data_IF_081715700804
#
_entry.id   IF_081715700804
#
_cell.length_a   1.000
_cell.length_b   1.000
_cell.length_c   1.000
_cell.angle_alpha   90.00
_cell.angle_beta   90.00
_cell.angle_gamma   90.00
#
_symmetry.space_group_name_H-M   'P 1'
#
loop_
_entity.id
_entity.type
_entity.pdbx_description
1 polymer ?
#
# COMPACT_ATOMS: atom_id res chain seq x y z
N UNK A 1 -19.57 22.88 1.14
CA UNK A 1 -20.21 22.27 2.19
C UNK A 1 -18.75 21.65 2.93
N UNK A 2 -18.61 21.90 3.99
CA UNK A 2 -17.14 21.27 4.60
C UNK A 2 -17.03 21.22 5.85
N UNK A 3 -18.10 21.39 6.73
CA UNK A 3 -18.64 21.10 8.23
C UNK A 3 -18.54 19.75 8.80
N UNK A 4 -19.16 18.86 8.26
CA UNK A 4 -19.70 17.79 9.02
C UNK A 4 -18.52 16.49 8.66
N UNK A 5 -18.00 16.41 7.46
CA UNK A 5 -16.86 15.11 7.61
C UNK A 5 -15.38 15.63 9.13
N UNK A 6 -15.47 16.51 9.81
CA UNK A 6 -13.98 16.81 10.62
C UNK A 6 -14.85 16.08 12.23
N UNK A 7 -16.21 16.12 12.20
CA UNK A 7 -16.71 16.00 13.67
C UNK A 7 -16.51 13.94 13.67
N UNK A 8 -16.56 13.38 12.32
CA UNK A 8 -16.30 11.98 12.69
C UNK A 8 -14.94 11.19 12.37
N UNK A 9 -13.94 11.75 11.99
CA UNK A 9 -12.95 11.27 11.58
C UNK A 9 -11.99 12.05 13.04
N UNK A 10 -10.84 10.86 13.84
CA UNK A 10 -10.35 10.63 14.69
C UNK A 10 -8.76 10.60 14.06
N UNK A 11 -7.56 11.08 14.76
CA UNK A 11 -6.00 10.80 14.29
C UNK A 11 -4.93 9.86 15.43
N UNK A 12 -4.73 9.05 14.93
CA UNK A 12 -3.21 9.02 16.11
C UNK A 12 -2.07 8.93 14.79
N UNK A 13 -1.20 8.84 16.07
CA UNK A 13 -0.01 8.93 15.92
C UNK A 13 1.13 7.77 16.88
N UNK A 14 2.22 7.07 16.02
CA UNK A 14 3.12 6.23 16.43
C UNK A 14 4.47 6.74 16.22
N UNK A 15 5.35 6.36 17.12
CA UNK A 15 6.68 7.07 16.47
C UNK A 15 8.02 5.65 17.29
N UNK A 16 8.57 5.40 16.53
CA UNK A 16 9.54 4.25 16.45
C UNK A 16 11.01 5.22 16.33
N UNK A 17 12.11 4.61 17.25
CA UNK A 17 13.08 4.78 16.29
C UNK A 17 14.28 3.91 17.15
N UNK A 18 14.97 3.32 15.92
CA UNK A 18 16.10 1.94 16.10
C UNK A 18 17.21 2.72 15.57
N UNK A 19 17.62 2.58 16.96
CA UNK A 19 19.68 2.34 16.66
C UNK A 19 19.72 1.31 15.33
N UNK A 20 20.69 1.95 14.59
CA UNK A 20 21.42 0.52 13.56
C UNK A 20 22.79 0.44 14.06
N UNK A 21 22.78 -1.18 13.83
CA UNK A 21 24.45 -1.38 14.14
C UNK A 21 25.50 -0.84 13.28
N UNK A 22 26.52 -0.70 13.79
CA UNK A 22 27.82 0.68 13.24
C UNK A 22 28.13 0.09 12.28
N UNK A 23 28.09 -1.06 11.86
CA UNK A 23 28.16 -1.52 10.17
C UNK A 23 27.32 -1.24 9.30
N UNK A 24 25.98 -1.01 9.03
CA UNK A 24 25.08 -0.34 8.48
C UNK A 24 25.44 1.01 8.00
N UNK A 25 25.82 1.49 7.36
CA UNK A 25 26.22 3.26 6.84
C UNK A 25 25.01 3.55 6.09
N UNK A 26 24.54 5.18 6.15
CA UNK A 26 23.34 5.76 5.81
C UNK A 26 23.37 5.82 4.23
N UNK A 27 23.92 5.08 3.27
CA UNK A 27 23.75 4.74 2.14
C UNK A 27 22.99 3.18 1.31
N UNK A 28 23.56 2.71 2.45
CA UNK A 28 22.85 1.13 2.73
C UNK A 28 21.18 1.47 3.15
N UNK A 29 21.35 2.07 3.82
CA UNK A 29 19.75 2.35 4.65
C UNK A 29 18.55 2.74 3.51
N UNK A 30 19.37 3.97 3.07
CA UNK A 30 18.82 4.40 2.08
C UNK A 30 18.68 3.92 0.35
N UNK A 31 19.28 2.72 0.14
CA UNK A 31 18.95 1.76 -1.28
C UNK A 31 17.79 1.00 -0.74
N UNK A 32 17.61 0.40 1.12
CA UNK A 32 16.51 -0.14 0.84
C UNK A 32 15.13 0.95 0.89
N UNK A 33 15.43 1.65 1.58
CA UNK A 33 13.85 2.87 1.78
C UNK A 33 13.74 2.85 0.23
N UNK A 34 14.69 3.48 -0.62
CA UNK A 34 14.41 3.64 -1.93
C UNK A 34 13.64 1.90 -2.80
N UNK A 35 13.89 1.26 -2.36
CA UNK A 35 13.49 -0.05 -3.46
C UNK A 35 11.76 0.03 -2.80
N UNK A 36 11.19 0.74 -3.78
CA UNK A 36 9.82 -0.08 -3.59
C UNK A 36 9.12 -1.12 -2.98
N UNK A 37 9.42 -2.03 -3.92
CA UNK A 37 9.86 -3.51 -4.25
C UNK A 37 9.87 -4.16 -2.50
N UNK A 38 11.19 -4.12 -2.49
CA UNK A 38 11.65 -4.14 -0.88
C UNK A 38 10.51 -3.92 -0.18
N UNK A 39 9.95 -2.28 -0.03
CA UNK A 39 9.64 -1.86 0.96
C UNK A 39 8.56 -2.41 1.64
N UNK A 40 7.49 -2.81 0.10
CA UNK A 40 5.96 -3.27 0.14
C UNK A 40 6.11 -4.98 0.89
N UNK A 41 7.51 -5.53 -0.16
CA UNK A 41 7.50 -6.75 0.60
C UNK A 41 7.91 -7.11 1.93
N UNK A 42 7.98 -6.34 2.65
CA UNK A 42 8.05 -5.82 3.94
C UNK A 42 6.86 -6.17 5.10
N UNK A 43 6.17 -6.49 4.50
CA UNK A 43 4.43 -6.38 5.02
C UNK A 43 4.20 -7.75 4.90
N UNK A 44 4.07 -8.81 6.34
CA UNK A 44 4.01 -9.87 6.45
C UNK A 44 3.18 -10.65 5.82
N UNK A 45 1.53 -9.16 5.71
CA UNK A 45 0.53 -10.43 5.25
C UNK A 45 0.83 -10.60 3.82
N UNK A 46 0.15 -11.52 3.45
CA UNK A 46 -0.21 -12.15 2.01
C UNK A 46 -0.47 -10.95 1.80
N UNK A 47 0.90 -10.65 0.67
CA UNK A 47 0.52 -8.97 -0.06
C UNK A 47 0.66 -9.10 -1.30
N UNK A 48 -0.14 -8.62 -2.25
CA UNK A 48 0.01 -8.70 -4.09
C UNK A 48 -0.13 -7.23 -3.95
N UNK A 49 0.89 -7.16 -4.91
CA UNK A 49 0.80 -5.41 -5.61
C UNK A 49 0.78 -4.98 -6.94
N UNK A 50 0.28 -4.29 -7.54
CA UNK A 50 0.62 -3.86 -8.72
C UNK A 50 0.64 -2.38 -9.07
N UNK A 51 1.70 -1.30 -9.43
CA UNK A 51 1.68 -0.07 -9.93
C UNK A 51 0.08 0.05 -10.91
N UNK A 52 -0.01 1.57 -10.81
CA UNK A 52 -1.57 2.03 -11.18
C UNK A 52 -0.68 2.70 -12.54
N UNK A 53 -1.52 3.00 -13.23
CA UNK A 53 -1.51 3.77 -14.36
C UNK A 53 -0.91 5.54 -13.51
N UNK A 54 -0.12 5.88 -13.94
CA UNK A 54 0.15 7.71 -14.01
C UNK A 54 -0.84 8.24 -13.87
N UNK A 55 -2.28 8.20 -14.46
CA UNK A 55 -3.44 9.11 -14.26
C UNK A 55 -3.68 9.08 -13.56
N UNK A 56 -3.74 7.78 -12.72
CA UNK A 56 -4.45 7.43 -11.30
C UNK A 56 -3.87 8.51 -9.97
N UNK A 57 -2.49 8.70 -10.12
CA UNK A 57 -1.74 9.20 -9.13
C UNK A 57 -2.17 11.06 -8.77
N UNK A 58 -2.38 12.01 -10.05
CA UNK A 58 -3.35 12.93 -9.82
C UNK A 58 -4.81 12.81 -9.12
N UNK A 59 -5.18 11.78 -9.28
CA UNK A 59 -6.85 11.52 -8.34
C UNK A 59 -6.09 10.93 -6.95
N UNK A 60 -5.51 10.23 -6.99
CA UNK A 60 -4.86 9.70 -5.22
C UNK A 60 -4.45 11.41 -4.52
N UNK A 61 -3.58 11.83 -5.33
CA UNK A 61 -3.06 12.98 -4.55
C UNK A 61 -4.08 14.04 -4.11
N UNK A 62 -5.17 14.41 -5.24
CA UNK A 62 -6.32 14.96 -4.85
C UNK A 62 -7.02 15.17 -3.55
N UNK A 63 -6.61 14.43 -2.75
CA UNK A 63 -7.32 13.55 -1.72
C UNK A 63 -6.13 13.95 -0.41
N UNK A 64 -5.18 13.99 -0.76
CA UNK A 64 -3.82 14.13 0.12
C UNK A 64 -4.09 15.40 0.56
N UNK A 65 -3.60 16.12 1.78
CA UNK A 65 -3.71 16.97 2.04
C UNK A 65 -2.05 17.96 2.07
N UNK A 66 -1.79 18.73 1.88
CA UNK A 66 -0.86 19.64 1.10
C UNK A 66 0.66 19.53 1.39
N UNK A 67 0.32 19.19 3.59
CA UNK A 67 2.05 19.20 4.09
C UNK A 67 1.76 17.81 3.90
N UNK A 68 1.57 16.69 3.12
CA UNK A 68 1.78 15.46 2.78
C UNK A 68 2.13 15.32 1.47
N UNK A 69 1.66 16.25 0.35
CA UNK A 69 2.16 16.08 -0.66
C UNK A 69 3.51 16.00 -1.18
N UNK A 70 4.54 15.52 -1.95
CA UNK A 70 5.73 15.57 -2.15
C UNK A 70 5.99 17.10 -2.73
N UNK A 71 7.27 17.53 -1.90
CA UNK A 71 7.18 19.23 -2.16
C UNK A 71 7.65 19.66 -3.12
N UNK A 72 7.11 20.77 -4.13
CA UNK A 72 7.31 21.27 -5.51
C UNK A 72 8.74 21.13 -6.41
N UNK A 73 9.37 20.78 -5.44
CA UNK A 73 10.95 20.84 -5.27
C UNK A 73 11.56 19.33 -6.08
N UNK A 74 10.43 18.42 -5.90
CA UNK A 74 10.66 17.14 -6.24
C UNK A 74 10.61 17.01 -8.07
N UNK A 75 11.58 16.42 -8.38
CA UNK A 75 11.62 16.07 -9.82
C UNK A 75 10.81 15.88 -10.80
N UNK A 76 9.65 16.07 -10.59
CA UNK A 76 8.45 15.65 -11.54
C UNK A 76 7.45 15.85 -10.97
N UNK A 77 5.97 16.49 -12.30
CA UNK A 77 4.90 16.16 -11.87
C UNK A 77 3.98 15.10 -11.25
N UNK A 78 3.09 15.51 -10.23
CA UNK A 78 2.00 14.93 -9.50
C UNK A 78 1.84 13.06 -10.14
N UNK A 79 1.49 13.75 -11.70
CA UNK A 79 1.02 12.39 -12.03
C UNK A 79 2.16 11.62 -12.18
N UNK A 80 3.76 11.54 -12.19
CA UNK A 80 4.69 10.34 -12.44
C UNK A 80 4.99 10.31 -11.00
N UNK A 81 4.43 9.88 -9.49
CA UNK A 81 4.62 9.40 -8.85
C UNK A 81 3.91 8.16 -8.70
N UNK A 82 4.63 6.52 -8.16
CA UNK A 82 3.92 5.61 -8.43
C UNK A 82 2.95 5.83 -7.18
N UNK A 83 1.97 5.12 -8.14
CA UNK A 83 1.21 4.57 -6.89
C UNK A 83 0.64 2.84 -7.28
N UNK A 84 0.53 2.22 -6.02
CA UNK A 84 0.17 1.00 -5.79
C UNK A 84 -1.10 0.38 -5.46
N UNK A 85 -1.56 -0.37 -6.46
CA UNK A 85 -3.26 -0.97 -5.67
C UNK A 85 -2.64 -2.00 -4.97
N UNK A 86 -2.80 -1.85 -3.84
CA UNK A 86 -1.96 -3.28 -2.77
C UNK A 86 -3.47 -4.17 -2.21
N UNK A 87 -3.49 -5.37 -2.04
CA UNK A 87 -4.02 -6.30 -1.68
C UNK A 87 -3.95 -7.19 -0.38
N UNK A 88 -3.91 -7.42 0.32
CA UNK A 88 -3.90 -8.06 1.57
C UNK A 88 -4.94 -8.82 1.83
N UNK A 89 -4.50 -10.16 2.31
CA UNK A 89 -5.01 -11.36 3.00
C UNK A 89 -4.78 -11.03 4.69
N UNK A 90 -6.03 -11.33 5.42
CA UNK A 90 -5.55 -11.10 6.75
C UNK A 90 -5.50 -12.05 7.20
N UNK A 91 -5.77 -13.14 6.43
CA UNK A 91 -5.99 -14.68 7.38
C UNK A 91 -4.56 -15.15 7.31
N UNK A 92 -3.14 -14.51 7.08
CA UNK A 92 -1.67 -14.79 7.11
C UNK A 92 -0.78 -14.92 8.03
N UNK A 93 -1.35 -14.04 9.14
CA UNK A 93 -0.77 -13.58 10.44
C UNK A 93 -0.58 -14.86 11.44
N UNK A 94 -2.31 -15.03 11.91
CA UNK A 94 -2.56 -15.74 13.06
C UNK A 94 -2.43 -17.42 12.97
N UNK A 95 -2.20 -17.84 11.83
CA UNK A 95 -1.88 -19.24 11.81
C UNK A 95 -0.96 -20.68 13.34
N UNK A 96 -0.82 -19.42 13.91
CA UNK A 96 0.51 -20.11 15.09
C UNK A 96 0.26 -19.19 16.42
N UNK A 97 0.17 -18.17 16.40
CA UNK A 97 -0.48 -17.83 18.32
C UNK A 97 -1.40 -17.05 18.89
N UNK A 98 -1.57 -17.09 19.84
CA UNK A 98 -2.58 -16.79 20.67
C UNK A 98 -3.89 -17.05 20.61
N UNK A 99 -4.44 -18.48 20.15
CA UNK A 99 -5.65 -18.81 20.91
C UNK A 99 -5.93 -18.70 22.91
N UNK A 100 -4.85 -18.11 23.23
CA UNK A 100 -4.85 -17.38 24.76
C UNK A 100 -4.75 -16.12 24.77
N UNK A 101 -6.22 -15.26 25.88
CA UNK A 101 -5.82 -14.13 25.87
C UNK A 101 -6.09 -13.07 25.42
N UNK A 102 -7.03 -13.12 24.51
CA UNK A 102 -8.16 -11.30 24.23
C UNK A 102 -9.69 -12.25 24.34
N UNK A 103 -10.40 -11.29 24.71
CA UNK A 103 -12.27 -11.28 25.19
C UNK A 103 -12.41 -11.52 23.75
N UNK A 104 -13.45 -12.59 23.68
CA UNK A 104 -14.93 -13.49 22.70
C UNK A 104 -15.44 -12.19 21.89
N UNK A 105 -15.40 -11.28 22.97
CA UNK A 105 -16.55 -10.14 22.09
C UNK A 105 -15.76 -9.22 21.51
N UNK A 106 -14.68 -9.49 21.45
CA UNK A 106 -13.43 -8.20 20.94
C UNK A 106 -13.11 -8.93 18.78
N UNK A 107 -13.69 -10.29 18.97
CA UNK A 107 -13.36 -10.76 17.91
C UNK A 107 -14.76 -11.07 16.88
N UNK A 108 -15.59 -11.01 17.33
CA UNK A 108 -16.91 -11.54 16.27
C UNK A 108 -17.32 -10.02 15.96
N UNK A 109 -17.13 -8.74 16.41
CA UNK A 109 -17.38 -7.96 15.20
C UNK A 109 -16.67 -7.47 14.37
N UNK A 110 -15.38 -7.39 14.60
CA UNK A 110 -14.08 -7.08 13.97
C UNK A 110 -14.11 -7.72 12.51
N UNK A 111 -14.66 -9.28 12.69
CA UNK A 111 -15.06 -9.82 11.25
C UNK A 111 -16.03 -9.46 10.86
N UNK A 112 -17.22 -8.62 11.12
CA UNK A 112 -18.09 -8.61 10.30
C UNK A 112 -18.49 -6.87 9.51
N UNK A 113 -16.64 -6.49 9.51
CA UNK A 113 -16.53 -4.82 9.36
C UNK A 113 -14.90 -4.86 8.70
N UNK A 114 -14.51 -5.52 8.90
CA UNK A 114 -12.78 -5.69 7.50
C UNK A 114 -13.10 -7.34 7.36
N UNK A 115 -13.11 -6.99 5.66
CA UNK A 115 -12.65 -8.04 4.95
C UNK A 115 -11.85 -9.11 4.93
N UNK A 116 -12.14 -10.22 4.72
CA UNK A 116 -10.76 -11.13 5.14
C UNK A 116 -9.94 -10.82 4.13
N UNK A 117 -10.15 -9.84 2.41
CA UNK A 117 -9.15 -9.47 2.07
C UNK A 117 -9.26 -7.87 1.90
N UNK A 118 -8.12 -6.97 2.59
CA UNK A 118 -7.92 -5.69 2.03
C UNK A 118 -7.26 -5.31 1.37
N UNK A 119 -8.31 -4.30 0.56
CA UNK A 119 -7.40 -3.91 -0.70
C UNK A 119 -7.52 -1.97 -0.75
N UNK A 120 -6.32 -1.83 -1.06
CA UNK A 120 -6.04 -0.16 -0.52
C UNK A 120 -5.15 0.36 -1.49
N UNK A 121 -4.56 1.59 -1.98
CA UNK A 121 -4.07 2.51 -2.67
C UNK A 121 -3.00 2.82 -1.86
N UNK A 122 -2.01 2.60 -1.80
CA UNK A 122 -0.45 3.40 -1.07
C UNK A 122 0.64 4.25 -2.53
N UNK A 123 1.00 5.21 -1.93
CA UNK A 123 2.52 6.01 -2.86
C UNK A 123 3.21 5.95 -2.09
N UNK A 124 4.76 5.53 -2.58
CA UNK A 124 5.71 5.56 -2.20
C UNK A 124 6.52 7.18 -2.70
N UNK A 125 7.30 7.31 -1.83
CA UNK A 125 7.97 8.97 -2.12
C UNK A 125 9.57 8.68 -1.89
N UNK A 126 10.46 9.27 -2.40
CA UNK A 126 12.06 8.81 -1.98
C UNK A 126 12.19 10.51 -1.50
N UNK A 127 12.63 10.56 -0.12
CA UNK A 127 13.62 11.76 0.27
C UNK A 127 15.10 11.63 0.48
N UNK A 128 15.63 12.78 0.36
CA UNK A 128 17.12 12.52 0.55
C UNK A 128 17.51 11.93 1.72
N UNK A 129 16.64 12.20 2.95
CA UNK A 129 16.96 11.25 3.74
C UNK A 129 15.86 10.39 4.51
N UNK A 130 15.20 9.94 3.51
CA UNK A 130 14.51 8.35 3.74
C UNK A 130 13.05 8.16 2.89
N UNK A 131 12.38 7.92 3.00
CA UNK A 131 10.83 7.50 2.50
C UNK A 131 9.65 8.23 3.37
N UNK A 132 9.01 8.48 2.48
CA UNK A 132 7.15 8.88 2.91
C UNK A 132 6.38 7.92 1.90
N UNK A 133 6.02 7.02 2.52
CA UNK A 133 4.58 6.37 2.04
C UNK A 133 2.63 7.06 2.66
N UNK A 134 2.07 7.08 1.18
CA UNK A 134 0.88 7.65 1.66
C UNK A 134 0.11 6.40 1.62
N UNK A 135 -1.01 5.75 2.03
CA UNK A 135 -2.40 4.59 2.12
C UNK A 135 -3.43 5.30 2.18
N UNK A 136 -4.32 4.75 1.39
CA UNK A 136 -5.70 5.00 1.41
C UNK A 136 -6.25 3.33 1.16
N UNK A 137 -6.90 3.46 2.31
CA UNK A 137 -8.21 2.30 2.89
C UNK A 137 -9.11 2.27 2.30
N UNK A 138 -10.00 1.56 2.70
CA UNK A 138 -11.57 1.64 2.81
C UNK A 138 -12.01 2.38 4.23
N UNK A 139 -13.12 2.35 3.98
CA UNK A 139 -14.25 3.07 5.53
C UNK A 139 -13.14 4.34 5.90
N UNK A 140 -12.49 4.91 4.79
CA UNK A 140 -12.05 6.37 5.08
C UNK A 140 -10.45 6.95 6.37
N UNK A 141 -10.03 5.11 6.25
CA UNK A 141 -8.57 5.09 6.90
C UNK A 141 -7.75 5.54 5.63
N UNK A 142 -7.24 6.62 6.49
CA UNK A 142 -5.75 7.46 5.81
C UNK A 142 -4.63 6.82 6.36
N UNK A 143 -3.38 6.17 6.17
CA UNK A 143 -1.85 6.96 6.72
C UNK A 143 -1.26 7.59 6.60
N UNK A 144 -0.05 8.32 6.42
CA UNK A 144 1.13 8.52 6.18
C UNK A 144 2.56 8.14 7.04
N UNK A 145 3.45 7.24 6.78
CA UNK A 145 4.43 7.00 7.35
C UNK A 145 5.65 7.68 6.68
N UNK A 146 6.51 7.99 7.58
CA UNK A 146 7.38 8.69 7.30
C UNK A 146 8.72 8.22 8.21
N UNK A 147 9.65 7.48 7.26
CA UNK A 147 11.16 7.00 7.53
C UNK A 147 12.03 8.23 7.43
N UNK A 148 13.01 8.25 8.21
CA UNK A 148 14.30 9.54 8.77
C UNK A 148 15.51 8.70 9.12
N UNK A 149 16.22 8.95 7.91
CA UNK A 149 17.82 8.19 8.61
C UNK A 149 18.51 9.57 8.66
N UNK A 150 19.20 9.31 9.87
CA UNK A 150 20.17 10.24 10.97
C UNK A 150 21.41 9.93 11.12
N UNK A 151 22.23 10.75 11.72
CA UNK A 151 23.28 10.44 12.24
C UNK A 151 22.73 10.67 13.63
N UNK A 152 23.03 9.46 14.20
CA UNK A 152 22.91 9.07 15.94
C UNK A 152 24.25 9.84 16.67
N UNK A 153 24.04 10.13 18.02
CA UNK A 153 25.40 9.76 19.06
C UNK A 153 26.30 8.50 18.54
N UNK A 154 27.10 8.63 18.94
CA UNK A 154 28.45 7.53 18.49
C UNK A 154 28.77 7.28 17.10
N UNK A 155 28.14 8.08 15.99
CA UNK A 155 28.44 8.17 14.62
C UNK A 155 27.56 7.00 13.59
N UNK A 156 26.57 6.32 14.43
CA UNK A 156 25.48 5.58 14.11
C UNK A 156 24.25 5.78 13.16
N UNK A 157 23.98 5.27 11.96
CA UNK A 157 22.59 5.36 11.96
C UNK A 157 21.65 5.43 13.31
N UNK A 158 20.51 6.23 13.08
CA UNK A 158 19.34 5.88 13.61
C UNK A 158 17.86 5.93 12.40
N UNK A 159 17.15 5.34 12.22
CA UNK A 159 15.87 5.00 11.77
C UNK A 159 15.19 5.68 12.64
N UNK A 160 14.32 7.10 12.29
CA UNK A 160 13.21 7.47 13.00
C UNK A 160 11.95 7.09 12.17
N UNK A 161 11.04 6.22 12.47
CA UNK A 161 9.46 6.17 11.90
C UNK A 161 8.54 6.67 12.31
N UNK A 162 7.64 7.65 11.61
CA UNK A 162 6.47 8.22 12.57
C UNK A 162 5.18 7.64 11.36
N UNK A 163 4.46 6.82 12.20
CA UNK A 163 2.78 6.83 11.14
C UNK A 163 2.06 7.48 11.87
N UNK A 164 1.48 7.75 10.99
CA UNK A 164 0.48 9.24 11.18
C UNK A 164 -0.84 8.17 10.59
N UNK A 165 -2.17 7.44 11.50
CA UNK A 165 -3.39 7.09 10.87
C UNK A 165 -4.72 8.27 10.86
N UNK A 166 -5.53 8.45 10.02
CA UNK A 166 -6.61 9.34 10.08
C UNK A 166 -7.92 8.24 9.60
N UNK A 167 -8.68 7.85 10.95
CA UNK A 167 -9.62 7.21 10.09
C UNK A 167 -11.49 7.44 11.27
N UNK A 168 -11.98 6.98 10.93
CA UNK A 168 -13.54 7.38 11.80
C UNK A 168 -13.52 6.70 13.09
N UNK A 169 -14.03 7.37 13.97
CA UNK A 169 -14.17 7.06 15.23
C UNK A 169 -14.54 5.24 15.91
N UNK A 170 -15.18 4.83 15.30
CA UNK A 170 -15.75 3.50 15.76
C UNK A 170 -14.44 2.50 15.29
N UNK A 171 -13.47 2.69 14.19
CA UNK A 171 -12.39 1.60 13.95
C UNK A 171 -11.24 2.60 14.51
N UNK A 172 -10.80 3.64 15.17
CA UNK A 172 -9.82 4.21 15.58
C UNK A 172 -9.16 3.51 17.18
N UNK A 173 -10.42 2.78 17.43
CA UNK A 173 -10.01 1.89 18.95
C UNK A 173 -9.44 0.76 18.76
N UNK A 174 -9.62 -0.17 17.53
CA UNK A 174 -9.37 -1.37 16.84
C UNK A 174 -7.59 -0.80 16.52
N UNK A 175 -8.07 0.50 15.77
CA UNK A 175 -6.52 0.58 15.16
C UNK A 175 -5.50 0.97 16.02
N UNK A 176 -5.72 1.74 17.16
CA UNK A 176 -4.84 2.27 17.94
C UNK A 176 -4.47 0.92 18.70
N UNK A 177 -4.83 -0.23 18.71
CA UNK A 177 -4.41 -1.52 19.41
C UNK A 177 -3.51 -2.54 18.60
N UNK A 178 -3.83 -2.10 17.04
CA UNK A 178 -2.15 -3.01 16.96
C UNK A 178 -1.79 -2.06 15.87
N UNK A 179 -1.48 -0.58 15.54
CA UNK A 179 -0.64 -0.24 14.73
C UNK A 179 0.63 -0.07 15.96
N UNK A 180 0.80 0.02 16.81
CA UNK A 180 2.20 0.64 18.11
C UNK A 180 2.91 -1.15 17.31
N UNK A 181 2.35 -2.31 17.76
CA UNK A 181 2.97 -3.58 17.54
C UNK A 181 3.15 -3.90 16.15
N UNK A 182 2.29 -3.57 15.16
CA UNK A 182 2.37 -3.11 13.61
C UNK A 182 3.96 -2.26 13.57
N UNK A 183 4.17 -1.53 13.67
CA UNK A 183 5.49 -0.39 13.13
C UNK A 183 6.56 -0.71 14.00
N UNK A 184 6.48 -1.20 15.25
CA UNK A 184 7.74 -1.95 15.84
C UNK A 184 8.16 -2.84 14.88
N UNK A 185 7.11 -3.81 14.38
CA UNK A 185 7.61 -5.12 13.79
C UNK A 185 7.64 -5.59 12.43
N UNK A 186 7.58 -3.89 11.64
CA UNK A 186 8.11 -3.48 10.39
C UNK A 186 9.43 -2.57 10.45
N UNK A 187 9.41 -2.09 11.48
CA UNK A 187 10.59 -1.81 11.78
C UNK A 187 12.15 -2.82 12.35
N UNK A 188 11.56 -3.81 13.18
CA UNK A 188 12.29 -4.46 12.96
C UNK A 188 12.56 -5.69 11.72
N UNK A 189 11.70 -6.37 11.11
CA UNK A 189 11.62 -6.41 9.72
C UNK A 189 12.42 -6.00 8.59
N UNK A 190 12.54 -4.96 8.63
CA UNK A 190 13.38 -3.65 7.65
C UNK A 190 14.86 -3.93 8.46
N UNK A 191 15.16 -3.96 9.86
CA UNK A 191 16.86 -3.76 10.10
C UNK A 191 16.56 -5.43 9.95
N UNK A 192 16.34 -6.54 9.82
CA UNK A 192 16.34 -7.72 9.40
C UNK A 192 16.82 -7.68 7.60
N UNK A 193 16.01 -7.41 7.29
CA UNK A 193 16.17 -6.78 5.67
C UNK A 193 17.45 -6.43 5.27
N UNK A 194 17.82 -5.13 5.90
CA UNK A 194 19.27 -4.31 5.65
C UNK A 194 20.66 -5.34 6.07
N UNK A 195 20.32 -6.05 7.39
CA UNK A 195 21.50 -6.80 7.73
C UNK A 195 21.66 -7.84 6.45
N UNK A 196 21.05 -8.40 6.07
CA UNK A 196 20.64 -8.96 4.86
C UNK A 196 21.72 -8.63 3.40
N UNK A 197 21.20 -7.62 3.05
CA UNK A 197 21.69 -6.68 1.98
C UNK A 197 23.00 -6.20 2.66
N UNK A 198 23.40 -5.54 3.68
CA UNK A 198 24.97 -5.31 3.47
C UNK A 198 25.36 -6.48 3.46
N UNK A 199 24.79 -7.63 4.24
CA UNK A 199 26.23 -9.35 4.10
C UNK A 199 26.09 -9.77 2.87
N UNK A 200 25.25 -9.43 2.13
CA UNK A 200 25.30 -9.95 0.71
C UNK A 200 25.85 -8.94 -0.01
N UNK A 201 25.70 -7.76 -0.18
CA UNK A 201 26.85 -6.89 -0.73
C UNK A 201 28.32 -7.10 -0.33
N UNK A 202 28.82 -7.63 0.70
CA UNK A 202 30.29 -7.90 1.63
C UNK A 202 30.34 -9.11 0.83
N UNK A 203 29.53 -10.13 0.57
CA UNK A 203 30.00 -11.82 -0.11
C UNK A 203 29.88 -11.78 -1.60
N UNK A 204 28.93 -10.15 -2.31
CA UNK A 204 28.92 -10.15 -3.92
C UNK A 204 29.99 -9.90 -4.27
N UNK A 205 31.11 -9.66 -3.85
CA UNK A 205 32.63 -9.62 -4.58
C UNK A 205 32.82 -11.14 -5.08
N UNK A 206 32.20 -11.76 -4.91
CA UNK A 206 31.70 -13.45 -5.35
C UNK A 206 30.20 -13.67 -5.95
N UNK A 207 29.65 -13.85 -6.83
CA UNK A 207 29.19 -14.84 -7.47
C UNK A 207 27.93 -14.36 -7.42
N UNK A 208 26.72 -14.00 -8.50
CA UNK A 208 25.77 -13.04 -8.72
C UNK A 208 24.39 -13.79 -8.21
N UNK A 209 23.18 -12.87 -7.89
CA UNK A 209 21.67 -13.61 -7.32
C UNK A 209 21.03 -14.02 -8.88
N UNK A 210 20.45 -14.40 -8.89
CA UNK A 210 19.34 -14.99 -10.06
C UNK A 210 17.97 -14.20 -9.63
N UNK A 211 17.84 -13.07 -10.41
CA UNK A 211 16.37 -12.19 -10.02
C UNK A 211 15.50 -13.70 -11.21
N UNK A 212 14.34 -13.77 -10.43
CA UNK A 212 13.22 -14.97 -11.44
C UNK A 212 12.77 -13.54 -12.36
N UNK A 213 12.89 -13.98 -13.40
CA UNK A 213 11.77 -13.16 -13.89
C UNK A 213 10.48 -13.36 -14.82
N UNK A 214 9.69 -12.88 -15.10
CA UNK A 214 8.37 -12.98 -16.05
C UNK A 214 7.62 -14.13 -15.65
N UNK A 215 5.98 -13.62 -15.71
CA UNK A 215 5.48 -13.94 -16.85
C UNK A 215 4.48 -13.38 -17.63
N UNK A 216 4.80 -12.58 -18.16
CA UNK A 216 3.82 -11.44 -19.16
C UNK A 216 2.62 -12.89 -20.12
N UNK A 217 1.64 -11.88 -19.91
CA UNK A 217 0.34 -12.61 -20.66
C UNK A 217 0.71 -12.80 -22.24
N UNK A 218 0.24 -13.99 -22.94
CA UNK A 218 0.15 -13.96 -24.67
C UNK A 218 -1.22 -13.21 -24.91
N UNK A 219 -0.74 -12.32 -25.75
CA UNK A 219 -1.66 -11.71 -26.94
C UNK A 219 -1.77 -12.26 -28.35
N UNK A 220 -2.82 -12.93 -29.24
CA UNK A 220 -2.62 -13.28 -30.37
C UNK A 220 -3.87 -14.15 -30.96
N UNK A 221 -4.74 -14.57 -31.20
CA UNK A 221 -4.90 -13.82 -33.11
C UNK A 221 -4.51 -15.48 -33.65
N UNK A 222 -5.08 -16.03 -34.48
CA UNK A 222 -6.75 -15.45 -35.47
C UNK A 222 -6.87 -16.63 -36.33
N UNK A 223 -8.59 -16.12 -36.41
CA UNK A 223 -8.95 -17.21 -37.59
C UNK A 223 -9.57 -18.93 -37.19
N UNK A 224 -10.33 -19.41 -37.31
CA UNK A 224 -10.53 -19.24 -39.20
C UNK A 224 -12.28 -19.97 -38.94
N UNK A 225 -13.52 -19.50 -40.37
CA UNK A 225 -14.30 -19.67 -40.43
C UNK A 225 -15.06 -21.43 -40.36
N UNK A 226 -16.48 -21.72 -40.07
CA UNK A 226 -17.63 -20.94 -40.29
C UNK A 226 -18.77 -21.90 -41.14
N UNK A 227 -19.81 -21.81 -40.52
CA UNK A 227 -21.40 -22.81 -41.40
C UNK A 227 -22.49 -21.67 -41.68
N UNK A 228 -22.95 -22.24 -42.54
CA UNK A 228 -24.38 -21.23 -43.16
C UNK A 228 -25.72 -21.68 -42.83
N UNK A 229 -26.53 -20.60 -42.82
CA UNK A 229 -28.16 -20.71 -43.18
C UNK A 229 -28.85 -21.36 -42.25
N UNK A 230 -30.08 -21.17 -41.88
CA UNK A 230 -31.34 -20.82 -42.61
C UNK A 230 -32.26 -19.79 -41.64
N UNK A 231 -33.05 -19.32 -42.89
CA UNK A 231 -33.76 -17.92 -42.41
C UNK A 231 -35.28 -18.92 -42.44
N UNK A 232 -36.24 -18.38 -41.76
CA UNK A 232 -37.83 -18.26 -41.44
C UNK A 232 -38.57 -17.19 -40.87
N UNK A 233 -39.44 -17.02 -41.75
CA UNK A 233 -40.29 -15.79 -41.66
C UNK A 233 -41.54 -15.94 -40.93
N UNK A 234 -41.92 -15.11 -39.89
CA UNK A 234 -43.08 -13.98 -39.83
C UNK A 234 -43.32 -13.04 -39.13
N UNK A 235 -43.98 -12.00 -39.69
CA UNK A 235 -44.77 -11.34 -39.39
C UNK A 235 -46.38 -10.94 -38.94
N UNK A 236 -47.07 -9.73 -39.14
CA UNK A 236 -47.48 -9.52 -37.98
C UNK A 236 -47.02 -8.08 -37.91
N UNK A 237 -47.29 -6.91 -37.82
CA UNK A 237 -48.58 -6.23 -38.32
C UNK A 237 -48.91 -5.41 -36.44
N UNK A 238 -48.92 -4.62 -36.12
CA UNK A 238 -48.83 -3.06 -36.75
C UNK A 238 -49.52 -1.67 -36.41
N UNK A 239 -49.06 -0.62 -36.83
CA UNK A 239 -50.09 0.92 -36.10
C UNK A 239 -49.29 1.40 -35.49
N UNK A 240 -48.87 2.05 -34.95
CA UNK A 240 -49.39 4.11 -35.50
C UNK A 240 -50.57 4.23 -34.67
N UNK A 241 -50.97 5.55 -33.67
CA UNK A 241 -49.90 6.95 -33.91
C UNK A 241 -49.88 7.37 -32.32
N UNK A 242 -49.67 8.38 -32.23
CA UNK A 242 -49.75 9.96 -32.93
C UNK A 242 -48.60 10.47 -32.24
N UNK A 243 -48.13 12.14 -32.51
CA UNK A 243 -47.64 12.86 -32.04
C UNK A 243 -48.51 13.86 -30.98
N UNK A 244 -48.58 15.31 -30.56
CA UNK A 244 -49.48 16.33 -30.09
C UNK A 244 -49.96 15.87 -28.80
N UNK A 245 -49.99 17.39 -28.18
CA UNK A 245 -50.00 18.57 -27.90
C UNK A 245 -49.33 18.48 -26.26
N UNK A 246 -48.79 20.02 -26.25
CA UNK A 246 -48.07 21.00 -25.42
C UNK A 246 -48.49 20.76 -24.12
#
# INVERSE_FOLDING_TARGET
>A
MGLTQAVLTTTTEVRTRTTLPPRIERPDVLSLLHDDRAMLELNPSKLTYRLLPPTTSTAFYASVPDAHKPPLSSPGPIASLPVYHVTEHASAADAHESEAQSGHWKGAWVKRFVPDELTYQTSVQHTPDGMISITHAPMGVQSVTTWVVREGPDGCCVLDQTGKVWSNRALMGFIRGSLQPSYERLAADFVIALEKLVTAGKAGGVAGLQVGEETAAPAGGETTAGETAAAERRAGEGTAVAEMVS
#
